data_IF_558361054318
#
_entry.id   IF_558361054318
#
_cell.length_a   1.000
_cell.length_b   1.000
_cell.length_c   1.000
_cell.angle_alpha   90.00
_cell.angle_beta   90.00
_cell.angle_gamma   90.00
#
_symmetry.space_group_name_H-M   'P 1'
#
loop_
_entity.id
_entity.type
_entity.pdbx_description
1 polymer ?
#
# COMPACT_ATOMS: atom_id res chain seq x y z
N UNK A 1 -7.03 30.79 11.75
CA UNK A 1 -6.78 30.28 11.16
C UNK A 1 -8.24 30.30 9.96
N UNK A 2 -7.79 30.93 8.93
CA UNK A 2 -8.99 30.70 8.16
C UNK A 2 -9.66 29.64 7.61
N UNK A 3 -11.05 29.13 7.71
CA UNK A 3 -12.28 28.08 7.93
C UNK A 3 -12.35 28.30 6.22
N UNK A 4 -12.74 27.23 5.60
CA UNK A 4 -13.04 26.86 4.45
C UNK A 4 -14.64 26.12 4.35
N UNK A 5 -15.49 25.83 3.17
CA UNK A 5 -16.67 24.79 3.62
C UNK A 5 -16.09 23.95 2.86
N UNK A 6 -16.68 22.73 3.58
CA UNK A 6 -16.15 21.45 3.00
C UNK A 6 -17.46 20.99 2.36
N UNK A 7 -16.56 20.22 0.86
CA UNK A 7 -17.19 19.91 -0.96
C UNK A 7 -17.12 21.20 -1.29
N UNK A 8 -16.67 20.76 -2.77
CA UNK A 8 -16.53 21.36 -3.67
C UNK A 8 -17.96 22.70 -4.03
N UNK A 9 -19.02 22.12 -3.79
CA UNK A 9 -20.22 22.20 -3.84
C UNK A 9 -21.06 23.25 -3.50
N UNK A 10 -19.71 23.43 -2.47
CA UNK A 10 -20.53 24.10 -0.89
C UNK A 10 -19.75 25.82 -0.97
N UNK A 11 -18.60 25.54 -1.99
CA UNK A 11 -17.93 26.89 -1.59
C UNK A 11 -18.32 28.41 -1.28
N UNK A 12 -19.44 28.72 -1.54
CA UNK A 12 -19.90 29.79 -2.00
C UNK A 12 -21.01 30.13 -1.08
N UNK A 13 -21.35 29.28 -0.25
CA UNK A 13 -22.31 29.05 0.79
C UNK A 13 -22.05 29.36 2.12
N UNK A 14 -22.17 30.90 2.34
CA UNK A 14 -21.97 31.96 3.51
C UNK A 14 -22.09 31.23 4.66
N UNK A 15 -23.27 30.34 4.74
CA UNK A 15 -23.75 29.87 6.41
C UNK A 15 -23.64 28.57 6.49
N UNK A 16 -22.76 27.78 5.09
CA UNK A 16 -22.75 26.52 5.70
C UNK A 16 -22.01 25.99 6.59
N UNK A 17 -22.33 25.05 7.67
CA UNK A 17 -22.38 24.41 8.87
C UNK A 17 -21.25 23.88 8.82
N UNK A 18 -20.77 23.39 8.02
CA UNK A 18 -19.44 22.39 8.42
C UNK A 18 -18.33 22.85 7.18
N UNK A 19 -17.41 23.32 7.89
CA UNK A 19 -16.20 24.23 7.97
C UNK A 19 -14.89 23.12 8.71
N UNK A 20 -14.07 23.43 7.65
CA UNK A 20 -12.68 23.04 8.09
C UNK A 20 -11.35 24.08 8.27
N UNK A 21 -10.16 23.86 8.81
CA UNK A 21 -9.00 24.77 8.01
C UNK A 21 -8.56 24.73 6.76
N UNK A 22 -7.76 25.02 6.30
CA UNK A 22 -7.11 24.65 4.81
C UNK A 22 -6.19 24.15 5.08
N UNK A 23 -5.78 23.38 4.02
CA UNK A 23 -4.60 21.92 4.39
C UNK A 23 -3.31 22.68 3.82
N UNK A 24 -2.30 22.74 5.23
CA UNK A 24 -1.07 23.21 5.33
C UNK A 24 0.17 22.25 4.78
N UNK A 25 0.23 22.39 3.24
CA UNK A 25 1.36 21.54 2.88
C UNK A 25 3.00 21.97 3.38
N UNK A 26 3.60 21.05 3.93
CA UNK A 26 5.25 21.58 3.57
C UNK A 26 6.16 20.31 2.75
N UNK A 27 6.82 20.27 1.85
CA UNK A 27 7.88 20.07 1.36
C UNK A 27 9.22 19.44 2.23
N UNK A 28 9.26 18.07 2.65
CA UNK A 28 10.21 17.47 3.61
C UNK A 28 11.23 16.67 2.88
N UNK A 29 12.43 17.01 2.25
CA UNK A 29 13.58 15.51 1.77
C UNK A 29 13.83 16.58 0.37
N UNK A 30 14.74 15.69 -0.43
CA UNK A 30 14.99 16.20 -1.74
C UNK A 30 14.99 14.55 -2.38
N UNK A 31 14.66 14.90 -3.88
CA UNK A 31 15.31 13.86 -4.68
C UNK A 31 14.29 12.55 -4.46
N UNK A 32 14.29 11.49 -4.24
CA UNK A 32 14.04 10.05 -4.24
C UNK A 32 13.23 10.16 -2.55
N UNK A 33 13.64 11.11 -1.96
CA UNK A 33 12.83 10.95 -0.34
C UNK A 33 12.04 12.36 -0.02
N UNK A 34 11.43 13.12 -1.59
CA UNK A 34 10.31 13.87 -1.25
C UNK A 34 9.13 13.67 -0.69
N UNK A 35 8.76 14.27 0.47
CA UNK A 35 7.45 13.72 1.19
C UNK A 35 6.47 15.00 1.71
N UNK A 36 5.47 15.03 0.76
CA UNK A 36 4.44 16.25 1.75
C UNK A 36 3.76 15.75 2.77
N UNK A 37 4.19 16.69 3.45
CA UNK A 37 3.43 16.70 5.20
C UNK A 37 2.71 17.42 5.28
N UNK A 38 1.38 17.20 5.96
CA UNK A 38 0.25 18.05 6.08
C UNK A 38 0.43 18.37 7.65
N UNK A 39 1.03 19.49 7.53
CA UNK A 39 1.50 19.89 8.94
C UNK A 39 0.64 20.29 9.89
N UNK A 40 -1.36 20.81 9.30
CA UNK A 40 -2.33 20.61 10.14
C UNK A 40 -3.55 19.29 9.98
N UNK A 41 -2.69 18.25 10.12
CA UNK A 41 -3.61 17.20 9.86
C UNK A 41 -4.80 16.92 10.62
N UNK A 42 -4.29 17.11 12.25
CA UNK A 42 -5.18 17.14 13.49
C UNK A 42 -6.04 18.28 13.18
N UNK A 43 -5.97 19.15 12.98
CA UNK A 43 -7.13 20.32 13.12
C UNK A 43 -8.09 19.50 12.13
N UNK A 44 -7.44 19.15 10.79
CA UNK A 44 -8.46 19.06 9.60
C UNK A 44 -9.14 17.56 10.02
N UNK A 45 -8.71 16.34 10.57
CA UNK A 45 -9.15 15.66 11.04
C UNK A 45 -10.39 15.76 12.13
N UNK A 46 -9.96 16.30 13.14
CA UNK A 46 -11.16 17.37 14.37
C UNK A 46 -12.12 17.79 13.34
N UNK A 47 -12.28 18.68 12.20
CA UNK A 47 -13.30 19.31 11.61
C UNK A 47 -13.94 18.06 11.24
N UNK A 48 -13.47 16.99 10.12
CA UNK A 48 -13.65 15.74 9.69
C UNK A 48 -14.79 15.06 10.91
N UNK A 49 -14.58 15.04 12.26
CA UNK A 49 -15.12 14.24 13.09
C UNK A 49 -14.44 13.11 13.23
N UNK A 50 -13.37 12.44 12.48
CA UNK A 50 -11.54 11.59 12.61
C UNK A 50 -10.73 11.68 13.14
N UNK A 51 -10.54 10.84 13.61
CA UNK A 51 -9.10 10.59 14.15
C UNK A 51 -8.42 10.21 13.33
N UNK A 52 -7.10 11.43 13.56
CA UNK A 52 -6.30 12.10 12.57
C UNK A 52 -5.24 10.57 12.29
N UNK A 53 -5.22 9.53 12.58
CA UNK A 53 -4.45 8.15 12.13
C UNK A 53 -5.22 7.45 10.80
N UNK A 54 -6.50 7.72 10.97
CA UNK A 54 -7.66 7.38 9.52
C UNK A 54 -7.41 8.52 8.40
N UNK A 55 -7.47 9.37 8.92
CA UNK A 55 -7.34 10.50 7.93
C UNK A 55 -5.93 10.42 7.09
N UNK A 56 -4.93 10.33 7.99
CA UNK A 56 -3.50 10.06 7.36
C UNK A 56 -3.39 8.55 6.91
N UNK A 57 -4.03 7.57 7.24
CA UNK A 57 -3.84 6.59 6.37
C UNK A 57 -4.58 6.67 5.42
N UNK A 58 -5.75 7.08 5.46
CA UNK A 58 -6.32 6.86 3.92
C UNK A 58 -5.80 8.17 2.87
N UNK A 59 -5.05 9.09 3.01
CA UNK A 59 -4.09 9.82 2.08
C UNK A 59 -3.51 8.96 2.15
N UNK A 60 -2.67 8.01 2.72
CA UNK A 60 -1.35 7.44 2.09
C UNK A 60 -1.58 6.16 1.62
N UNK A 61 -2.44 5.05 2.11
CA UNK A 61 -3.09 4.00 1.06
C UNK A 61 -3.83 4.64 0.03
N UNK A 62 -4.84 5.33 -0.48
CA UNK A 62 -5.92 5.31 -1.12
C UNK A 62 -5.61 6.34 -2.45
N UNK A 63 -5.03 7.77 -2.09
CA UNK A 63 -4.50 9.08 -3.12
C UNK A 63 -3.36 8.06 -3.09
N UNK A 64 -1.79 7.06 -2.99
CA UNK A 64 -0.82 6.93 -2.88
C UNK A 64 -0.05 7.84 -2.63
N UNK A 65 -0.56 8.55 -1.88
CA UNK A 65 0.81 9.53 -1.25
C UNK A 65 2.38 8.72 -0.77
N UNK A 66 1.94 7.46 -0.78
CA UNK A 66 3.26 6.84 -0.31
C UNK A 66 3.80 5.71 -2.12
N UNK A 67 2.87 6.23 -2.84
CA UNK A 67 3.45 5.26 -4.25
C UNK A 67 4.06 6.16 -4.78
N UNK A 68 5.46 5.54 -4.81
CA UNK A 68 6.64 5.88 -5.78
C UNK A 68 6.04 5.75 -7.06
N UNK A 69 5.57 6.62 -8.02
CA UNK A 69 5.24 5.70 -9.91
C UNK A 69 7.04 6.01 -10.31
N UNK A 70 7.75 5.04 -11.05
CA UNK A 70 8.68 5.11 -11.92
C UNK A 70 7.47 5.47 -13.66
N UNK A 71 8.34 6.42 -14.01
CA UNK A 71 7.42 7.01 -15.24
C UNK A 71 8.52 6.06 -16.44
N UNK A 72 9.42 5.24 -16.41
CA UNK A 72 10.19 4.57 -17.72
C UNK A 72 9.64 3.18 -17.18
N UNK A 73 9.14 2.93 -16.11
CA UNK A 73 8.78 1.32 -16.17
C UNK A 73 7.18 1.57 -15.93
N UNK A 74 6.10 2.56 -15.65
CA UNK A 74 5.06 2.49 -15.24
C UNK A 74 4.37 1.78 -14.37
N UNK A 75 5.49 1.79 -13.07
CA UNK A 75 5.09 1.09 -11.80
C UNK A 75 5.23 1.72 -10.68
N UNK A 76 3.77 1.28 -9.81
CA UNK A 76 4.11 1.93 -8.10
C UNK A 76 4.56 1.17 -7.42
N UNK A 77 5.69 1.50 -6.55
CA UNK A 77 6.10 0.83 -5.65
C UNK A 77 5.77 0.85 -4.52
N UNK A 78 4.79 1.28 -4.42
CA UNK A 78 4.26 1.87 -2.93
C UNK A 78 3.38 0.81 -2.47
N UNK A 79 2.54 -0.44 -3.51
CA UNK A 79 1.38 -0.62 -2.65
C UNK A 79 1.67 -2.20 -3.27
N UNK A 80 2.52 -2.52 -4.01
CA UNK A 80 2.78 -3.95 -4.20
C UNK A 80 3.44 -4.60 -2.79
N UNK A 81 4.36 -4.20 -2.06
CA UNK A 81 4.62 -4.53 -0.71
C UNK A 81 3.39 -4.68 0.53
N UNK A 82 2.35 -3.50 0.00
CA UNK A 82 1.37 -3.69 1.22
C UNK A 82 0.51 -4.18 0.47
N UNK A 83 -0.08 -5.17 0.13
CA UNK A 83 -0.93 -6.03 -0.96
C UNK A 83 -0.73 -7.04 -0.23
N UNK A 84 0.86 -7.42 -0.57
CA UNK A 84 1.70 -8.43 -0.06
C UNK A 84 1.11 -8.83 1.62
N UNK A 85 1.67 -8.13 2.45
CA UNK A 85 1.55 -7.60 3.54
C UNK A 85 0.07 -7.85 4.15
N UNK A 86 -1.19 -7.32 3.76
CA UNK A 86 -2.12 -7.23 4.08
C UNK A 86 -2.65 -9.01 3.48
N UNK A 87 -2.23 -9.99 2.45
CA UNK A 87 -2.05 -10.93 1.86
C UNK A 87 -1.82 -11.95 3.03
N UNK A 88 -0.45 -11.58 3.15
CA UNK A 88 0.06 -12.13 5.18
C UNK A 88 -0.73 -12.22 5.99
N UNK A 89 -1.27 -11.05 6.47
CA UNK A 89 -2.41 -10.95 7.75
C UNK A 89 -3.94 -11.78 7.87
N UNK A 90 -3.84 -11.66 6.31
CA UNK A 90 -5.13 -12.03 6.08
C UNK A 90 -5.19 -13.63 6.43
N UNK A 91 -4.24 -14.41 5.56
CA UNK A 91 -3.88 -15.69 6.01
C UNK A 91 -3.94 -16.32 7.37
N UNK A 92 -3.26 -15.39 8.03
CA UNK A 92 -2.85 -15.65 9.75
C UNK A 92 -4.22 -15.39 9.97
N UNK A 93 -5.30 -15.18 9.75
CA UNK A 93 -7.00 -15.20 10.30
C UNK A 93 -7.37 -16.33 9.26
N UNK A 94 -7.15 -16.92 8.54
CA UNK A 94 -7.66 -17.82 7.41
C UNK A 94 -7.90 -19.33 8.48
N UNK A 95 -8.77 -20.14 8.05
CA UNK A 95 -8.50 -21.64 8.16
C UNK A 95 -7.86 -22.04 7.55
N UNK A 96 -6.83 -23.51 7.97
CA UNK A 96 -5.70 -23.99 7.05
C UNK A 96 -6.13 -24.04 5.59
N UNK A 97 -7.53 -24.26 5.50
CA UNK A 97 -7.68 -24.95 3.90
C UNK A 97 -7.53 -23.88 3.23
N UNK A 98 -8.06 -22.63 3.40
CA UNK A 98 -8.32 -21.48 2.59
C UNK A 98 -6.39 -21.00 2.84
N UNK A 99 -5.81 -21.08 3.88
CA UNK A 99 -4.38 -20.69 3.48
C UNK A 99 -3.57 -21.45 2.42
N UNK A 100 -4.12 -22.22 1.72
CA UNK A 100 -3.23 -23.69 1.13
C UNK A 100 -3.66 -22.78 -0.70
N UNK A 101 -5.22 -22.15 -0.74
CA UNK A 101 -4.89 -21.22 -1.82
C UNK A 101 -4.14 -20.24 -2.11
N UNK A 102 -3.54 -19.33 -0.99
CA UNK A 102 -2.47 -18.48 -0.97
C UNK A 102 -1.85 -18.22 -2.24
N UNK A 103 -1.15 -19.39 -2.50
CA UNK A 103 0.01 -19.62 -3.93
C UNK A 103 -0.73 -19.09 -4.88
N UNK A 104 -2.08 -19.85 -5.45
CA UNK A 104 -3.39 -19.28 -6.13
C UNK A 104 -3.38 -18.27 -6.74
N UNK A 105 -3.99 -17.59 -5.48
CA UNK A 105 -4.10 -15.54 -5.13
C UNK A 105 -2.98 -15.05 -5.72
N UNK A 106 -1.30 -15.17 -5.34
CA UNK A 106 -0.36 -14.77 -5.54
C UNK A 106 -0.25 -15.19 -7.40
N UNK A 107 -0.57 -16.25 -7.44
CA UNK A 107 -0.45 -16.66 -9.22
C UNK A 107 -1.44 -15.64 -9.84
N UNK A 108 -2.68 -15.49 -9.63
CA UNK A 108 -3.32 -15.09 -10.38
C UNK A 108 -3.33 -13.20 -10.19
N UNK A 109 -2.75 -12.80 -9.01
CA UNK A 109 -1.63 -11.49 -9.11
C UNK A 109 -0.86 -11.03 -9.87
N UNK A 110 -0.33 -12.10 -10.29
CA UNK A 110 1.31 -12.02 -11.01
C UNK A 110 0.89 -11.92 -12.53
N UNK A 111 -0.37 -13.14 -12.77
CA UNK A 111 -0.68 -13.09 -14.08
C UNK A 111 -1.28 -11.67 -14.52
N UNK A 112 -1.74 -11.00 -13.45
CA UNK A 112 -3.06 -10.04 -14.25
C UNK A 112 -1.95 -8.46 -13.77
N UNK A 113 -0.85 -8.30 -13.76
CA UNK A 113 0.61 -7.53 -13.60
C UNK A 113 0.52 -7.14 -12.51
N UNK A 114 -0.38 -7.03 -11.27
CA UNK A 114 -0.29 -6.47 -9.94
C UNK A 114 0.41 -7.07 -9.57
N UNK A 115 1.20 -7.66 -9.42
CA UNK A 115 2.48 -7.82 -8.49
C UNK A 115 3.36 -8.68 -9.45
N UNK A 116 4.71 -8.08 -9.56
CA UNK A 116 5.65 -8.83 -10.46
C UNK A 116 6.46 -9.33 -9.33
N UNK A 117 7.62 -10.28 -9.75
CA UNK A 117 8.32 -11.38 -9.21
C UNK A 117 9.21 -10.49 -8.48
N UNK A 118 10.14 -10.09 -8.63
CA UNK A 118 10.81 -8.93 -7.62
C UNK A 118 10.26 -8.81 -5.87
N UNK A 119 8.96 -8.03 -5.86
CA UNK A 119 8.47 -7.70 -4.53
C UNK A 119 7.79 -9.49 -4.30
N UNK A 120 7.73 -10.55 -4.67
CA UNK A 120 6.90 -11.95 -4.29
C UNK A 120 8.33 -12.50 -3.44
N UNK A 121 9.22 -12.15 -4.30
CA UNK A 121 10.52 -13.05 -4.18
C UNK A 121 11.03 -12.23 -2.67
N UNK A 122 10.67 -10.90 -2.40
CA UNK A 122 11.96 -10.15 -1.81
C UNK A 122 10.58 -10.41 -0.64
N UNK A 123 9.69 -9.70 -0.55
CA UNK A 123 8.70 -10.52 0.69
C UNK A 123 8.41 -12.02 1.13
N UNK A 124 8.89 -13.00 0.16
CA UNK A 124 8.80 -14.08 0.61
C UNK A 124 10.15 -14.22 1.72
N UNK A 125 11.33 -13.94 1.18
CA UNK A 125 12.65 -13.90 1.37
C UNK A 125 12.97 -13.12 3.02
N UNK A 126 12.15 -11.76 3.17
CA UNK A 126 11.66 -10.96 4.20
C UNK A 126 10.81 -11.98 5.56
N UNK A 127 9.86 -12.71 4.67
CA UNK A 127 9.19 -13.63 5.70
C UNK A 127 10.03 -14.53 6.48
N UNK A 128 10.72 -15.02 5.44
CA UNK A 128 11.20 -16.38 5.87
C UNK A 128 12.67 -16.07 7.08
N UNK A 129 13.16 -14.47 6.87
CA UNK A 129 14.48 -13.91 7.07
C UNK A 129 14.03 -13.09 8.95
N UNK A 130 12.57 -12.92 8.94
CA UNK A 130 12.02 -12.23 9.84
C UNK A 130 11.48 -12.74 10.76
N UNK A 131 10.72 -12.03 12.12
CA UNK A 131 9.64 -12.81 13.26
C UNK A 131 8.57 -13.41 12.52
N UNK A 132 8.47 -13.58 11.32
CA UNK A 132 7.02 -14.29 10.48
C UNK A 132 7.13 -15.68 10.37
N UNK A 133 9.20 -16.28 10.51
CA UNK A 133 9.18 -17.47 10.06
C UNK A 133 8.84 -18.59 9.91
N UNK A 134 7.57 -18.76 10.75
CA UNK A 134 7.01 -19.67 11.40
C UNK A 134 5.85 -20.21 10.88
N UNK A 135 4.87 -18.94 10.27
CA UNK A 135 3.95 -18.67 9.62
C UNK A 135 3.75 -20.25 8.51
N UNK A 136 2.85 -20.71 8.67
CA UNK A 136 2.44 -21.79 7.89
C UNK A 136 2.40 -21.55 6.34
N UNK A 137 1.76 -20.03 6.14
CA UNK A 137 1.81 -19.07 4.55
C UNK A 137 3.29 -20.00 3.84
N UNK A 138 4.35 -19.84 4.12
CA UNK A 138 5.90 -19.89 3.96
C UNK A 138 6.02 -21.09 2.90
N UNK A 139 5.61 -22.49 3.48
CA UNK A 139 5.53 -23.44 3.07
C UNK A 139 4.64 -23.67 1.94
N UNK A 140 2.74 -22.87 2.19
CA UNK A 140 2.38 -23.06 0.72
C UNK A 140 3.04 -22.40 -0.20
N UNK A 141 3.38 -20.98 0.00
CA UNK A 141 4.21 -20.06 -1.02
C UNK A 141 4.89 -20.72 -1.47
N UNK A 142 5.76 -21.85 -0.90
CA UNK A 142 7.12 -21.87 -1.47
C UNK A 142 7.13 -22.40 -3.36
N UNK A 143 6.47 -23.18 -3.55
CA UNK A 143 6.10 -23.92 -4.78
C UNK A 143 6.15 -22.93 -6.00
N UNK A 144 5.58 -21.90 -5.30
CA UNK A 144 4.99 -20.93 -6.68
C UNK A 144 6.18 -19.88 -6.35
N UNK A 145 6.92 -19.73 -5.20
CA UNK A 145 8.45 -18.63 -5.58
C UNK A 145 9.37 -19.23 -6.13
N UNK A 146 9.95 -21.21 -5.93
CA UNK A 146 10.54 -22.07 -6.97
C UNK A 146 10.01 -21.89 -8.42
N UNK A 147 8.79 -21.44 -8.71
CA UNK A 147 8.25 -21.99 -10.17
C UNK A 147 9.08 -20.26 -10.59
N UNK A 148 8.27 -19.07 -10.56
CA UNK A 148 9.19 -17.73 -10.49
C UNK A 148 10.37 -17.50 -10.53
N UNK A 149 11.37 -18.26 -9.85
CA UNK A 149 12.89 -18.43 -9.78
C UNK A 149 13.34 -19.12 -11.14
N UNK A 150 12.53 -20.06 -11.44
CA UNK A 150 12.98 -21.19 -12.09
C UNK A 150 12.60 -20.27 -13.64
N UNK A 151 11.73 -19.67 -13.73
CA UNK A 151 11.04 -19.76 -15.20
C UNK A 151 11.91 -18.52 -15.32
N UNK A 152 13.12 -17.13 -14.82
CA UNK A 152 13.89 -16.52 -15.39
C UNK A 152 15.36 -17.02 -15.90
N UNK A 153 15.39 -18.53 -15.26
CA UNK A 153 16.86 -18.92 -15.73
C UNK A 153 16.56 -19.95 -16.89
N UNK A 154 15.14 -20.01 -17.29
CA UNK A 154 15.17 -21.16 -18.83
C UNK A 154 15.18 -19.63 -19.85
N UNK A 155 15.16 -18.65 -19.36
CA UNK A 155 14.94 -17.41 -20.93
C UNK A 155 16.42 -16.65 -20.74
N UNK A 156 17.45 -16.19 -19.92
CA UNK A 156 18.79 -16.19 -19.97
C UNK A 156 19.45 -17.32 -20.62
N UNK A 157 19.43 -18.20 -21.11
CA UNK A 157 20.15 -19.25 -21.67
C UNK A 157 19.93 -19.63 -22.82
N UNK A 158 19.09 -18.76 -23.83
CA UNK A 158 19.18 -18.58 -25.09
C UNK A 158 19.49 -17.82 -26.04
#
# INVERSE_FOLDING_TARGET
MALQNIGAGNKDDAFYRYKMPRMITKIEGRGNGIKTNIVNMVDIAKALARPASYTTKYFGCELGAQSKFDEKTGTSHGSQPLLLHAIEMFCGKMSPEAAKEVALVLKALYVDDVLEEEFIVEWYEKGLSGGNRNLPIWKNVKPFVDWLQSAESESEGE
#
